data_IF_363695541194
#
_entry.id   IF_363695541194
#
_cell.length_a   1.000
_cell.length_b   1.000
_cell.length_c   1.000
_cell.angle_alpha   90.00
_cell.angle_beta   90.00
_cell.angle_gamma   90.00
#
_symmetry.space_group_name_H-M   'P 1'
#
loop_
_entity.id
_entity.type
_entity.pdbx_description
1 polymer ?
#
# COMPACT_ATOMS: atom_id res chain seq x y z
N UNK A 1 11.71 -39.15 76.37
CA UNK A 1 12.26 -39.77 74.89
C UNK A 1 11.60 -39.98 74.22
N UNK A 2 11.56 -39.38 73.00
CA UNK A 2 10.61 -39.84 71.36
C UNK A 2 12.15 -40.24 70.60
N UNK A 3 12.25 -41.63 70.55
CA UNK A 3 13.60 -42.04 69.35
C UNK A 3 12.45 -41.80 67.61
N UNK A 4 13.33 -40.93 66.90
CA UNK A 4 13.07 -40.68 65.66
C UNK A 4 13.47 -42.09 65.31
N UNK A 5 12.33 -43.00 64.55
CA UNK A 5 13.39 -44.17 63.91
C UNK A 5 13.61 -43.47 62.53
N UNK A 6 15.02 -43.79 62.39
CA UNK A 6 15.80 -43.57 60.78
C UNK A 6 15.28 -44.30 59.78
N UNK A 7 14.61 -43.53 58.82
CA UNK A 7 14.08 -44.51 57.74
C UNK A 7 15.12 -45.20 56.87
N UNK A 8 14.69 -46.40 56.42
CA UNK A 8 16.03 -47.19 56.06
C UNK A 8 16.99 -46.35 54.76
N UNK A 9 17.82 -46.63 54.43
CA UNK A 9 18.41 -46.03 53.29
C UNK A 9 18.18 -45.99 52.07
N UNK A 10 17.39 -47.74 52.02
CA UNK A 10 16.91 -48.05 50.00
C UNK A 10 15.61 -47.68 50.22
N UNK A 11 15.14 -46.90 51.34
CA UNK A 11 13.47 -46.57 51.39
C UNK A 11 13.62 -45.10 51.08
N UNK A 12 14.49 -44.50 51.61
CA UNK A 12 14.61 -43.03 50.98
C UNK A 12 15.30 -43.07 49.61
N UNK A 13 15.82 -43.61 49.15
CA UNK A 13 16.84 -43.88 47.77
C UNK A 13 15.63 -44.42 46.81
N UNK A 14 14.46 -45.51 46.93
CA UNK A 14 13.27 -45.34 46.90
C UNK A 14 12.34 -44.27 46.31
N UNK A 15 12.30 -43.27 47.62
CA UNK A 15 11.47 -42.09 47.66
C UNK A 15 12.22 -41.46 46.73
N UNK A 16 13.18 -40.87 46.63
CA UNK A 16 14.13 -39.99 45.81
C UNK A 16 13.47 -40.29 44.66
N UNK A 17 14.11 -41.33 43.88
CA UNK A 17 13.87 -41.86 42.27
C UNK A 17 12.15 -41.67 41.87
N UNK A 18 11.35 -42.21 42.93
CA UNK A 18 9.96 -41.86 42.62
C UNK A 18 9.59 -40.55 42.46
N UNK A 19 10.26 -39.15 43.68
CA UNK A 19 10.01 -37.83 43.51
C UNK A 19 10.66 -37.35 41.91
N UNK A 20 11.84 -38.07 41.51
CA UNK A 20 12.44 -37.18 40.30
C UNK A 20 11.69 -37.41 39.46
N UNK A 21 10.96 -38.99 39.11
CA UNK A 21 10.42 -39.11 38.13
C UNK A 21 8.86 -38.45 37.60
N UNK A 22 8.42 -38.30 39.00
CA UNK A 22 7.34 -37.24 39.13
C UNK A 22 7.49 -36.33 38.53
N UNK A 23 8.39 -35.11 39.15
CA UNK A 23 8.88 -34.06 38.83
C UNK A 23 9.31 -34.04 37.27
N UNK A 24 9.95 -34.79 36.61
CA UNK A 24 10.53 -35.41 35.22
C UNK A 24 9.34 -35.47 34.43
N UNK A 25 8.09 -35.80 35.04
CA UNK A 25 6.56 -36.22 34.26
C UNK A 25 5.92 -35.07 34.05
N UNK A 26 5.81 -34.53 35.37
CA UNK A 26 5.57 -32.94 35.49
C UNK A 26 6.23 -31.80 34.88
N UNK A 27 7.49 -32.07 34.35
CA UNK A 27 7.66 -31.01 33.59
C UNK A 27 7.54 -31.29 31.84
N UNK A 28 7.68 -32.54 32.25
CA UNK A 28 7.13 -33.09 30.69
C UNK A 28 5.58 -32.38 30.38
N UNK A 29 5.04 -33.18 30.95
CA UNK A 29 3.77 -31.97 31.24
C UNK A 29 3.43 -30.48 31.29
N UNK A 30 3.90 -29.84 31.60
CA UNK A 30 4.47 -28.56 31.88
C UNK A 30 4.90 -28.16 30.11
N UNK A 31 5.71 -28.78 29.40
CA UNK A 31 6.02 -28.42 28.58
C UNK A 31 5.41 -29.24 27.12
N UNK A 32 4.99 -29.97 27.41
CA UNK A 32 3.28 -30.12 26.57
C UNK A 32 2.40 -29.54 26.60
N UNK A 33 1.90 -28.34 27.71
CA UNK A 33 0.69 -27.91 27.79
C UNK A 33 1.49 -26.21 27.47
N UNK A 34 3.14 -26.06 27.82
CA UNK A 34 3.25 -24.35 27.26
C UNK A 34 3.64 -24.75 24.94
N UNK A 35 4.15 -25.80 24.60
CA UNK A 35 4.59 -25.94 23.78
C UNK A 35 4.02 -26.96 22.84
N UNK A 36 2.70 -27.21 23.17
CA UNK A 36 1.89 -28.22 22.67
C UNK A 36 0.90 -27.21 21.72
N UNK A 37 0.63 -26.79 22.00
CA UNK A 37 -0.27 -25.38 20.93
C UNK A 37 1.36 -25.04 19.68
N UNK A 38 2.62 -25.39 20.14
CA UNK A 38 3.66 -25.41 18.54
C UNK A 38 3.10 -26.07 17.36
N UNK A 39 1.77 -26.00 17.00
CA UNK A 39 1.84 -26.10 15.71
C UNK A 39 3.33 -26.16 14.46
N UNK A 40 3.45 -27.46 13.91
CA UNK A 40 4.75 -27.15 12.84
C UNK A 40 3.99 -26.36 11.96
N UNK A 41 4.57 -25.69 11.06
CA UNK A 41 4.35 -24.89 10.11
C UNK A 41 3.92 -26.03 8.94
N UNK A 42 2.92 -26.11 9.17
CA UNK A 42 2.58 -26.76 7.60
C UNK A 42 2.54 -25.74 6.77
N UNK A 43 3.77 -25.28 6.30
CA UNK A 43 4.52 -25.37 4.84
C UNK A 43 4.12 -26.15 3.67
N UNK A 44 3.09 -26.02 3.66
CA UNK A 44 2.20 -26.34 2.19
C UNK A 44 1.57 -25.71 2.08
N UNK A 45 2.11 -24.41 1.53
CA UNK A 45 0.91 -23.32 0.59
C UNK A 45 0.38 -23.86 -0.90
N UNK A 46 -0.30 -24.59 -0.44
CA UNK A 46 -1.35 -24.84 -1.43
C UNK A 46 -2.36 -24.06 -1.56
N UNK A 47 -2.00 -23.11 -2.84
CA UNK A 47 -2.61 -21.97 -3.25
C UNK A 47 -4.08 -22.28 -3.22
N UNK A 48 -4.81 -21.94 -1.93
CA UNK A 48 -6.04 -21.66 -1.81
C UNK A 48 -6.33 -20.17 -2.77
N UNK A 49 -7.22 -20.86 -4.35
CA UNK A 49 -7.52 -19.75 -4.62
C UNK A 49 -8.57 -18.58 -4.03
N UNK A 50 -7.90 -17.50 -3.79
CA UNK A 50 -8.47 -16.45 -3.03
C UNK A 50 -9.56 -16.17 -3.58
N UNK A 51 -11.11 -16.46 -3.43
CA UNK A 51 -11.93 -15.25 -3.99
C UNK A 51 -11.86 -14.18 -4.28
N UNK A 52 -11.23 -13.60 -5.70
CA UNK A 52 -10.81 -11.96 -6.23
C UNK A 52 -11.96 -10.97 -4.92
N UNK A 53 -13.43 -11.68 -5.01
CA UNK A 53 -14.10 -10.75 -4.47
C UNK A 53 -13.61 -10.60 -3.09
N UNK A 54 -13.13 -11.93 -2.20
CA UNK A 54 -12.79 -11.47 -0.98
C UNK A 54 -11.77 -10.30 -0.66
N UNK A 55 -10.99 -9.54 -1.62
CA UNK A 55 -10.17 -8.66 -1.96
C UNK A 55 -10.50 -7.38 -1.29
N UNK A 56 -11.94 -7.40 -1.85
CA UNK A 56 -12.69 -6.14 -1.82
C UNK A 56 -13.48 -5.76 -0.54
N UNK A 57 -12.92 -4.59 0.54
CA UNK A 57 -13.60 -4.71 1.34
C UNK A 57 -14.23 -3.38 1.94
N UNK A 58 -15.46 -3.47 1.85
CA UNK A 58 -16.61 -2.05 1.94
C UNK A 58 -16.63 -1.79 3.55
N UNK A 59 -16.29 -0.35 3.96
CA UNK A 59 -16.44 -0.03 5.20
C UNK A 59 -17.82 0.58 5.75
N UNK A 60 -18.72 0.67 6.25
CA UNK A 60 -19.72 1.00 6.50
C UNK A 60 -21.37 1.00 5.02
N UNK A 61 -21.08 -0.28 5.14
CA UNK A 61 -22.73 -1.28 3.89
C UNK A 61 -21.48 -1.07 2.39
N UNK A 62 -21.85 -1.65 1.44
CA UNK A 62 -21.48 -1.66 0.11
C UNK A 62 -22.55 -1.07 -0.85
N UNK A 63 -23.17 -0.07 -0.65
CA UNK A 63 -23.85 0.58 -1.76
C UNK A 63 -23.05 1.51 -2.97
N UNK A 64 -21.37 2.00 -2.00
CA UNK A 64 -21.00 2.40 -2.98
C UNK A 64 -20.05 1.88 -3.69
N UNK A 65 -20.07 0.28 -3.88
CA UNK A 65 -19.03 -0.48 -4.88
C UNK A 65 -19.78 -0.39 -5.94
N UNK A 66 -19.04 -0.81 -7.09
CA UNK A 66 -19.57 -1.01 -8.58
C UNK A 66 -20.02 -2.67 -8.81
N UNK A 67 -21.06 -2.43 -9.43
CA UNK A 67 -21.38 -4.46 -9.64
C UNK A 67 -19.89 -4.83 -9.77
N UNK A 68 -19.90 -5.85 -8.91
CA UNK A 68 -18.67 -6.80 -9.05
C UNK A 68 -19.50 -7.94 -9.77
N UNK A 69 -19.00 -8.60 -10.58
CA UNK A 69 -19.72 -9.28 -11.61
C UNK A 69 -19.03 -10.49 -12.47
N UNK A 70 -19.22 -11.14 -13.15
CA UNK A 70 -18.37 -12.82 -13.13
C UNK A 70 -17.34 -11.86 -14.64
N UNK A 71 -18.02 -11.06 -15.11
CA UNK A 71 -17.18 -10.07 -16.43
C UNK A 71 -15.98 -9.79 -15.81
N UNK A 72 -15.93 -9.38 -14.94
CA UNK A 72 -14.58 -8.11 -14.49
C UNK A 72 -13.99 -9.32 -13.85
N UNK A 73 -14.35 -10.24 -13.41
CA UNK A 73 -13.49 -11.55 -12.81
C UNK A 73 -12.64 -11.94 -14.17
N UNK A 74 -13.61 -12.01 -15.27
CA UNK A 74 -13.16 -12.80 -16.19
C UNK A 74 -11.62 -11.61 -16.92
N UNK A 75 -12.28 -10.53 -16.80
CA UNK A 75 -11.42 -9.62 -17.31
C UNK A 75 -9.75 -9.70 -16.89
N UNK A 76 -10.20 -9.71 -15.21
CA UNK A 76 -8.73 -9.66 -14.72
C UNK A 76 -8.11 -10.43 -14.54
N UNK A 77 -8.61 -11.52 -14.80
CA UNK A 77 -7.80 -13.01 -15.41
C UNK A 77 -6.90 -12.98 -16.64
N UNK A 78 -7.92 -12.29 -17.54
CA UNK A 78 -7.50 -12.20 -18.90
C UNK A 78 -6.19 -10.95 -19.12
N UNK A 79 -6.03 -10.14 -18.87
CA UNK A 79 -5.06 -9.02 -18.07
C UNK A 79 -4.33 -9.62 -17.98
N UNK A 80 -4.38 -10.28 -16.05
CA UNK A 80 -3.05 -10.59 -15.36
C UNK A 80 -2.49 -11.41 -16.19
N UNK A 81 -2.74 -12.48 -17.06
CA UNK A 81 -2.27 -13.49 -17.73
C UNK A 81 -1.49 -13.02 -18.93
N UNK A 82 -1.79 -11.63 -19.81
CA UNK A 82 -1.54 -10.95 -20.57
C UNK A 82 -0.40 -9.81 -19.82
N UNK A 83 -0.12 -9.45 -18.71
CA UNK A 83 0.24 -8.54 -18.47
C UNK A 83 1.56 -9.58 -18.05
N UNK A 84 1.86 -10.93 -17.33
CA UNK A 84 3.03 -11.68 -17.05
C UNK A 84 3.85 -11.66 -18.41
N UNK A 85 3.35 -11.55 -19.43
CA UNK A 85 4.34 -12.11 -20.83
C UNK A 85 4.77 -10.07 -21.07
N UNK A 86 4.02 -9.17 -20.80
CA UNK A 86 4.42 -7.84 -21.97
C UNK A 86 4.70 -7.44 -20.62
N UNK A 87 4.92 -7.29 -19.17
CA UNK A 87 5.42 -6.09 -18.57
C UNK A 87 6.62 -6.64 -17.60
N UNK A 88 7.40 -5.73 -17.69
CA UNK A 88 8.96 -6.13 -16.91
C UNK A 88 8.78 -6.20 -15.77
N UNK A 89 7.65 -6.05 -14.82
CA UNK A 89 8.30 -5.76 -13.31
C UNK A 89 8.29 -7.15 -12.94
N UNK A 90 9.37 -7.33 -11.74
CA UNK A 90 10.06 -8.36 -10.81
C UNK A 90 8.19 -8.77 -9.93
N UNK A 91 7.83 -10.22 -9.64
CA UNK A 91 7.24 -10.26 -8.46
C UNK A 91 7.97 -9.89 -7.11
N UNK A 92 6.77 -8.99 -6.30
CA UNK A 92 7.40 -9.08 -4.77
C UNK A 92 6.44 -9.18 -4.34
N UNK A 93 6.77 -9.44 -2.85
CA UNK A 93 5.75 -10.23 -2.07
C UNK A 93 5.24 -9.17 -0.99
N UNK A 94 5.85 -7.69 -1.54
CA UNK A 94 5.13 -6.55 -0.41
C UNK A 94 3.97 -6.71 -0.40
N UNK A 95 3.03 -6.42 1.15
CA UNK A 95 2.23 -6.90 0.83
C UNK A 95 1.16 -5.07 1.22
N UNK A 96 0.52 -4.59 -0.36
CA UNK A 96 0.30 -3.54 -0.11
C UNK A 96 -1.60 -3.09 -0.33
N UNK A 97 -2.08 -2.28 0.51
CA UNK A 97 -3.39 -2.27 0.34
C UNK A 97 -4.19 -1.00 0.14
N UNK A 98 -4.95 -0.98 -1.12
CA UNK A 98 -5.32 0.46 -1.79
C UNK A 98 -6.56 0.80 -0.73
N UNK A 99 -6.05 2.13 -0.39
CA UNK A 99 -7.28 2.57 0.44
C UNK A 99 -7.64 3.70 -0.90
N UNK A 100 -9.48 3.81 -0.49
CA UNK A 100 -10.25 4.90 -1.12
C UNK A 100 -11.34 5.48 0.13
N UNK A 101 -12.26 6.62 -0.67
CA UNK A 101 -13.45 6.35 -0.08
C UNK A 101 -14.69 6.99 -1.00
N UNK A 102 -15.62 6.47 -1.29
CA UNK A 102 -16.63 6.35 -1.98
C UNK A 102 -18.45 6.52 -1.29
N UNK A 103 -17.97 7.94 -0.49
CA UNK A 103 -19.40 8.24 0.00
C UNK A 103 -19.97 9.20 -0.50
N UNK A 104 -21.37 9.39 0.17
CA UNK A 104 -22.46 10.37 -0.56
C UNK A 104 -23.45 9.65 -1.50
N UNK A 105 -23.83 10.66 -2.27
CA UNK A 105 -24.81 9.74 -3.64
C UNK A 105 -23.98 9.21 -4.36
N UNK A 106 -24.27 7.67 -4.98
CA UNK A 106 -23.74 7.05 -6.15
C UNK A 106 -23.81 8.04 -7.19
N UNK A 107 -23.13 8.48 -7.66
CA UNK A 107 -22.56 9.00 -8.93
C UNK A 107 -21.80 8.10 -10.34
N UNK A 108 -22.44 8.15 -11.14
CA UNK A 108 -21.84 7.13 -12.37
C UNK A 108 -20.39 7.43 -12.54
N UNK A 109 -20.40 8.46 -12.35
CA UNK A 109 -18.26 8.40 -12.79
C UNK A 109 -17.31 8.16 -11.87
N UNK A 110 -17.96 8.34 -11.19
CA UNK A 110 -16.85 7.74 -9.35
C UNK A 110 -17.12 6.16 -9.21
N UNK A 111 -18.17 5.76 -9.84
CA UNK A 111 -18.21 3.83 -9.96
C UNK A 111 -17.58 3.40 -11.26
N UNK A 112 -17.57 3.98 -12.32
CA UNK A 112 -16.22 3.77 -13.10
C UNK A 112 -15.17 4.46 -13.14
N UNK A 113 -15.02 5.17 -12.10
CA UNK A 113 -13.47 5.55 -11.65
C UNK A 113 -13.19 4.41 -10.80
N UNK A 114 -14.31 4.17 -9.61
CA UNK A 114 -13.73 2.54 -8.93
C UNK A 114 -13.52 1.63 -9.51
N UNK A 115 -13.99 1.65 -10.47
CA UNK A 115 -13.96 0.08 -11.00
C UNK A 115 -12.18 -0.19 -11.76
N UNK A 116 -11.93 0.98 -12.05
CA UNK A 116 -10.48 0.57 -12.25
C UNK A 116 -9.54 0.36 -11.84
N UNK A 117 -10.12 1.14 -10.44
CA UNK A 117 -9.17 0.55 -8.89
C UNK A 117 -9.38 -1.01 -8.97
N UNK A 118 -10.65 -1.43 -8.48
CA UNK A 118 -11.09 -2.75 -8.07
C UNK A 118 -10.41 -3.45 -9.12
N UNK A 119 -10.87 -3.57 -10.37
CA UNK A 119 -10.23 -4.29 -11.71
C UNK A 119 -8.75 -4.63 -11.43
N UNK A 120 -7.96 -3.06 -11.36
CA UNK A 120 -6.14 -3.33 -10.77
C UNK A 120 -6.21 -3.80 -9.72
N UNK A 121 -6.81 -4.09 -8.32
CA UNK A 121 -6.76 -5.12 -7.02
C UNK A 121 -6.80 -6.10 -7.63
N UNK A 122 -7.90 -6.30 -8.43
CA UNK A 122 -8.17 -8.02 -9.03
C UNK A 122 -6.96 -8.49 -9.56
N UNK A 123 -6.25 -8.15 -10.19
CA UNK A 123 -5.48 -8.37 -11.51
C UNK A 123 -3.86 -8.28 -10.24
N UNK A 124 -3.36 -7.45 -9.15
CA UNK A 124 -2.02 -7.64 -8.43
C UNK A 124 -2.41 -8.49 -7.26
N UNK A 125 -3.71 -9.03 -6.80
CA UNK A 125 -4.00 -9.49 -5.41
C UNK A 125 -3.75 -8.98 -4.40
N UNK A 126 -3.68 -7.27 -4.78
CA UNK A 126 -4.15 -5.89 -3.21
C UNK A 126 -5.48 -6.10 -3.16
N UNK A 127 -5.33 -6.04 -1.87
CA UNK A 127 -6.55 -5.43 -0.72
C UNK A 127 -6.78 -4.23 -1.33
N UNK A 128 -8.53 -3.95 -1.18
CA UNK A 128 -9.18 -2.98 -1.69
C UNK A 128 -9.99 -2.62 -0.40
N UNK A 129 -9.48 -1.26 0.38
CA UNK A 129 -10.33 -0.85 1.70
C UNK A 129 -11.31 0.54 0.73
N UNK A 130 -12.44 0.26 0.78
CA UNK A 130 -13.28 1.14 0.24
C UNK A 130 -14.19 1.98 1.43
N UNK A 131 -14.18 2.87 1.97
CA UNK A 131 -15.08 3.72 3.01
C UNK A 131 -16.37 4.34 1.95
N UNK A 132 -17.20 3.52 2.56
CA UNK A 132 -18.69 4.14 1.83
C UNK A 132 -19.36 4.86 2.76
N UNK A 133 -19.18 5.14 4.46
CA UNK A 133 -19.94 5.94 5.03
C UNK A 133 -18.90 6.70 5.66
N UNK A 134 -19.14 8.06 5.81
CA UNK A 134 -18.42 8.74 6.73
C UNK A 134 -18.28 8.32 8.12
N UNK A 135 -17.08 8.65 9.08
CA UNK A 135 -16.90 8.37 10.13
C UNK A 135 -16.87 9.40 10.90
N UNK A 136 -16.07 10.69 10.26
CA UNK A 136 -16.13 12.33 10.61
C UNK A 136 -16.58 13.12 9.51
N UNK A 137 -16.33 14.63 9.90
CA UNK A 137 -17.17 15.48 8.67
C UNK A 137 -16.19 15.70 7.89
N UNK A 138 -16.72 16.02 6.78
CA UNK A 138 -16.28 16.46 5.38
C UNK A 138 -14.95 15.80 5.08
N UNK A 139 -14.03 16.53 4.66
CA UNK A 139 -12.32 15.81 4.08
C UNK A 139 -11.68 15.19 5.07
N UNK A 140 -11.75 15.35 6.41
CA UNK A 140 -11.01 14.63 7.89
C UNK A 140 -11.46 13.36 7.83
N UNK A 141 -12.56 12.65 6.91
CA UNK A 141 -12.42 11.34 7.02
C UNK A 141 -11.33 10.94 6.19
N UNK A 142 -10.68 11.38 5.69
CA UNK A 142 -9.16 10.89 4.72
C UNK A 142 -8.43 10.46 5.91
N UNK A 143 -7.76 11.00 6.78
CA UNK A 143 -7.07 10.74 7.59
C UNK A 143 -7.61 10.25 9.28
N UNK A 144 -8.86 10.20 9.35
CA UNK A 144 -9.81 9.60 10.38
C UNK A 144 -9.64 8.20 9.73
N UNK A 145 -9.82 7.80 8.63
CA UNK A 145 -10.68 6.35 7.78
C UNK A 145 -8.67 5.39 7.83
N UNK A 146 -7.63 6.19 7.85
CA UNK A 146 -6.33 5.79 7.10
C UNK A 146 -5.82 5.51 8.51
N UNK A 147 -6.26 6.60 9.56
CA UNK A 147 -5.55 5.70 11.27
C UNK A 147 -6.56 4.75 11.46
N UNK A 148 -7.72 4.91 11.66
CA UNK A 148 -8.64 3.08 11.81
C UNK A 148 -7.91 1.66 10.90
N UNK A 149 -7.06 2.08 9.56
CA UNK A 149 -7.09 1.02 9.57
C UNK A 149 -5.51 0.81 10.01
N UNK A 150 -4.79 1.93 9.48
CA UNK A 150 -3.73 1.41 10.86
C UNK A 150 -3.56 0.79 12.42
N UNK A 151 -4.10 1.45 12.92
CA UNK A 151 -4.41 0.53 14.13
C UNK A 151 -4.82 -0.68 14.41
N UNK A 152 -5.81 -1.03 12.87
CA UNK A 152 -5.95 -2.28 12.48
C UNK A 152 -5.73 -3.32 12.26
N UNK A 153 -4.39 -2.99 11.25
CA UNK A 153 -3.65 -3.69 10.99
C UNK A 153 -1.85 -3.89 12.17
N UNK A 154 -1.97 -2.70 12.86
CA UNK A 154 -0.78 -2.74 13.66
C UNK A 154 -1.21 -3.80 14.89
N UNK A 155 -2.58 -4.38 14.98
CA UNK A 155 -2.68 -5.58 15.99
C UNK A 155 -2.46 -7.07 14.89
N UNK A 156 -2.43 -6.81 13.96
CA UNK A 156 -2.24 -8.48 13.39
C UNK A 156 -0.53 -8.42 13.77
N UNK A 157 -0.60 -9.64 13.65
CA UNK A 157 0.96 -10.45 13.52
C UNK A 157 2.06 -9.48 12.42
N UNK A 158 3.08 -9.52 12.77
CA UNK A 158 3.87 -8.74 11.56
C UNK A 158 4.21 -9.50 9.85
N UNK A 159 3.87 -11.04 9.78
CA UNK A 159 3.75 -11.30 9.01
C UNK A 159 2.42 -11.81 8.30
N UNK A 160 1.39 -10.87 8.85
CA UNK A 160 0.10 -11.11 7.78
C UNK A 160 -0.76 -9.72 8.38
N UNK A 161 0.19 -8.66 8.31
CA UNK A 161 0.10 -7.10 8.48
C UNK A 161 0.64 -6.55 7.24
N UNK A 162 -0.18 -6.09 6.38
CA UNK A 162 -0.02 -4.80 5.22
C UNK A 162 1.22 -4.05 5.63
N UNK A 163 2.10 -4.14 4.84
CA UNK A 163 3.66 -3.40 4.63
C UNK A 163 3.20 -1.73 4.49
N UNK A 164 2.42 -1.83 3.76
CA UNK A 164 1.61 -0.26 2.88
C UNK A 164 0.67 -0.03 2.90
N UNK A 165 -0.19 0.99 3.18
CA UNK A 165 -1.14 1.57 2.71
C UNK A 165 -0.63 2.36 1.38
N UNK A 166 -1.85 2.44 0.03
CA UNK A 166 -2.21 3.01 -0.82
C UNK A 166 -2.87 3.94 -1.04
N UNK A 167 -2.81 5.32 -0.63
CA UNK A 167 -4.10 6.08 -0.95
C UNK A 167 -4.32 6.17 -2.60
N UNK A 168 -5.86 6.82 -2.64
CA UNK A 168 -6.23 7.50 -3.67
C UNK A 168 -7.72 7.78 -3.49
N UNK A 169 -7.71 9.55 -4.18
CA UNK A 169 -9.10 9.97 -4.04
C UNK A 169 -10.11 9.48 -5.01
N UNK A 170 -11.55 9.50 -5.32
CA UNK A 170 -12.06 8.77 -5.75
C UNK A 170 -12.56 9.28 -7.26
N UNK A 171 -11.40 10.17 -7.78
CA UNK A 171 -11.44 10.99 -8.88
C UNK A 171 -9.95 11.07 -9.46
N UNK A 172 -9.95 9.71 -8.92
CA UNK A 172 -8.84 8.99 -9.98
C UNK A 172 -8.84 7.75 -11.02
N UNK A 173 -8.44 7.65 -11.81
CA UNK A 173 -8.32 6.35 -13.12
C UNK A 173 -7.10 6.01 -13.27
N UNK A 174 -7.22 4.31 -12.85
CA UNK A 174 -5.64 3.44 -13.30
C UNK A 174 -5.50 3.35 -14.84
N UNK A 175 -4.54 4.07 -15.43
CA UNK A 175 -3.93 4.09 -16.83
C UNK A 175 -3.38 3.14 -17.37
N UNK A 176 -2.47 2.07 -16.42
CA UNK A 176 -1.81 1.04 -16.80
C UNK A 176 -2.52 0.13 -15.26
N UNK A 177 -3.02 -1.04 -16.43
CA UNK A 177 -3.41 -1.92 -15.43
C UNK A 177 -2.19 -3.49 -15.23
N UNK A 178 -1.38 -3.15 -16.03
CA UNK A 178 -0.16 -4.14 -15.97
C UNK A 178 1.01 -3.56 -14.58
N UNK A 179 1.28 -2.53 -14.20
CA UNK A 179 1.97 -1.78 -13.53
C UNK A 179 1.95 -2.32 -11.86
N UNK A 180 2.38 -2.98 -11.34
CA UNK A 180 1.80 -3.35 -9.98
C UNK A 180 2.73 -2.69 -8.80
N UNK A 181 1.38 -2.08 -7.43
CA UNK A 181 2.09 -0.79 -6.71
C UNK A 181 3.85 -0.92 -6.19
N UNK A 182 4.16 -1.85 -6.04
CA UNK A 182 5.18 -2.67 -5.26
C UNK A 182 6.39 -1.98 -6.26
N UNK A 183 6.02 -1.80 -7.20
CA UNK A 183 7.35 -1.23 -8.47
C UNK A 183 7.46 0.53 -8.10
N UNK A 184 6.87 0.84 -7.49
CA UNK A 184 7.51 2.43 -7.20
C UNK A 184 7.66 2.43 -5.25
N UNK A 185 8.31 1.56 -4.76
CA UNK A 185 8.32 1.24 -3.61
C UNK A 185 9.89 0.99 -3.49
N UNK A 186 10.91 0.59 -2.74
CA UNK A 186 12.46 0.55 -2.96
C UNK A 186 12.04 -1.22 -3.09
N UNK A 187 12.96 -1.87 -4.37
CA UNK A 187 13.71 -3.08 -3.94
C UNK A 187 14.06 -3.64 -2.80
N UNK A 188 13.76 -5.09 -2.29
CA UNK A 188 14.21 -5.51 -1.52
C UNK A 188 15.80 -5.98 -1.95
N UNK A 189 16.49 -5.85 -0.51
CA UNK A 189 17.98 -6.39 -0.90
C UNK A 189 18.02 -7.72 -1.39
N UNK A 190 17.48 -8.34 -1.74
CA UNK A 190 17.26 -10.11 -2.26
C UNK A 190 17.13 -9.81 -4.04
N UNK A 191 16.77 -8.44 -3.97
CA UNK A 191 16.93 -8.03 -5.82
C UNK A 191 17.93 -8.07 -6.64
N UNK A 192 18.58 -7.19 -5.89
CA UNK A 192 20.02 -6.60 -6.28
C UNK A 192 21.43 -7.18 -6.25
N UNK A 193 20.99 -8.55 -6.24
CA UNK A 193 22.32 -9.68 -6.94
C UNK A 193 22.77 -10.00 -7.89
N UNK A 194 21.80 -9.31 -9.00
CA UNK A 194 21.94 -9.65 -10.27
C UNK A 194 22.95 -8.88 -11.35
N UNK A 195 23.19 -8.07 -10.82
CA UNK A 195 24.55 -6.78 -11.79
C UNK A 195 24.99 -5.77 -10.49
N UNK A 196 26.38 -6.26 -10.40
CA UNK A 196 27.72 -5.44 -9.87
C UNK A 196 28.89 -6.62 -10.08
N UNK A 197 29.01 -6.55 -11.33
CA UNK A 197 30.87 -7.14 -11.99
C UNK A 197 31.43 -5.36 -11.95
N UNK A 198 32.13 -5.18 -11.09
CA UNK A 198 33.73 -4.46 -10.70
C UNK A 198 33.49 -3.10 -11.12
N UNK A 199 33.07 -2.16 -9.90
CA UNK A 199 33.76 -0.81 -10.37
C UNK A 199 34.71 -0.34 -8.98
N UNK A 200 35.90 -0.19 -8.88
CA UNK A 200 36.94 0.66 -8.19
C UNK A 200 36.57 1.52 -6.89
N UNK A 201 37.36 1.39 -5.79
CA UNK A 201 37.29 2.38 -4.68
C UNK A 201 37.60 3.68 -5.05
N UNK A 202 36.86 4.32 -4.53
CA UNK A 202 37.56 5.62 -4.46
C UNK A 202 36.35 6.19 -3.51
N UNK A 203 37.12 6.82 -2.13
CA UNK A 203 36.60 7.73 -1.22
C UNK A 203 35.76 8.51 -1.57
N UNK A 204 34.33 8.59 -1.42
CA UNK A 204 33.58 9.62 -2.01
C UNK A 204 33.07 10.17 -0.28
N UNK A 205 33.22 11.36 -0.09
CA UNK A 205 32.58 12.35 0.88
C UNK A 205 30.90 11.31 1.64
N UNK A 206 30.77 11.85 2.63
CA UNK A 206 29.76 11.07 3.53
C UNK A 206 28.58 12.08 2.84
N UNK A 207 28.13 11.01 2.16
CA UNK A 207 26.16 11.31 1.65
C UNK A 207 26.04 10.64 3.01
N UNK A 208 24.55 11.70 3.40
CA UNK A 208 23.58 10.80 4.29
C UNK A 208 22.71 10.18 3.85
N UNK A 209 23.44 8.83 3.75
CA UNK A 209 23.03 7.41 3.70
C UNK A 209 21.65 6.92 4.15
N UNK A 210 20.40 7.76 3.48
CA UNK A 210 19.17 7.35 3.64
C UNK A 210 18.70 5.95 3.67
N UNK A 211 19.16 5.37 4.45
CA UNK A 211 18.50 3.49 4.63
C UNK A 211 17.00 3.55 3.96
N UNK A 212 16.66 3.23 3.15
CA UNK A 212 15.64 3.15 2.06
C UNK A 212 14.44 2.42 3.15
N UNK A 213 14.66 1.66 4.01
CA UNK A 213 13.67 1.25 5.25
C UNK A 213 13.00 2.25 6.40
N UNK A 214 14.06 3.08 6.44
CA UNK A 214 13.35 4.36 7.12
C UNK A 214 12.07 5.43 6.24
N UNK A 215 12.13 4.89 4.99
CA UNK A 215 11.24 5.80 4.71
C UNK A 215 9.38 5.23 4.98
N UNK A 216 9.14 6.21 5.42
CA UNK A 216 7.64 6.04 5.69
C UNK A 216 6.41 6.35 4.98
N UNK A 217 6.44 7.49 4.65
CA UNK A 217 5.71 8.18 3.76
C UNK A 217 6.10 8.71 2.38
N UNK A 218 5.84 8.29 1.09
CA UNK A 218 6.12 8.80 -0.25
C UNK A 218 4.81 9.42 -0.39
N UNK A 219 5.24 10.82 -0.76
CA UNK A 219 4.46 11.83 -1.32
C UNK A 219 4.80 13.00 -2.63
N UNK A 220 3.61 13.27 -3.52
CA UNK A 220 4.17 13.70 -4.44
C UNK A 220 3.45 15.63 -3.95
N UNK A 221 4.39 16.49 -5.00
CA UNK A 221 3.57 17.97 -4.67
C UNK A 221 3.50 18.16 -6.32
N UNK A 222 2.55 18.85 -6.50
CA UNK A 222 1.90 19.76 -7.55
C UNK A 222 2.99 21.16 -7.04
N UNK A 223 1.82 22.38 -7.82
CA UNK A 223 2.43 24.10 -8.24
C UNK A 223 2.02 24.34 -6.96
N UNK A 224 0.95 23.90 -5.83
CA UNK A 224 0.52 23.97 -4.17
C UNK A 224 1.40 23.75 -3.23
N UNK A 225 2.22 22.79 -3.54
CA UNK A 225 2.91 22.49 -2.66
C UNK A 225 2.60 20.49 -2.31
N UNK A 226 1.99 20.13 -1.30
CA UNK A 226 1.74 18.63 -1.58
C UNK A 226 0.29 18.44 -1.88
N UNK A 227 0.37 17.54 -2.50
CA UNK A 227 -0.86 16.78 -3.20
C UNK A 227 -1.12 15.41 -2.64
N UNK A 228 -2.36 15.63 -1.46
CA UNK A 228 -2.45 14.44 -1.33
C UNK A 228 -3.73 13.44 -1.65
N UNK A 229 -3.99 13.26 -2.94
CA UNK A 229 -5.11 12.22 -3.07
C UNK A 229 -4.19 11.33 -3.93
N UNK A 230 -3.09 11.32 -3.87
CA UNK A 230 -2.65 9.58 -3.76
C UNK A 230 -0.85 10.01 -3.32
N UNK A 231 -0.53 8.60 -1.97
CA UNK A 231 0.48 8.44 -1.75
C UNK A 231 0.62 7.28 -0.95
N UNK A 232 1.95 6.79 -0.49
CA UNK A 232 1.92 5.36 0.35
C UNK A 232 2.38 5.96 1.57
N UNK A 233 1.41 5.18 2.72
CA UNK A 233 2.27 5.34 3.72
C UNK A 233 2.75 3.65 4.20
N UNK A 234 3.78 3.42 5.03
CA UNK A 234 3.91 2.51 5.64
C UNK A 234 3.30 2.12 6.96
N UNK A 235 2.95 0.68 7.10
CA UNK A 235 2.16 0.34 8.51
C UNK A 235 3.02 0.17 9.89
N UNK A 236 3.21 1.16 10.25
CA UNK A 236 4.08 1.53 11.47
C UNK A 236 3.32 2.74 12.13
N UNK A 237 4.28 2.72 13.42
CA UNK A 237 3.91 3.35 14.48
C UNK A 237 4.07 4.14 14.24
N UNK A 238 5.22 4.61 13.75
CA UNK A 238 5.24 6.16 12.87
C UNK A 238 3.85 6.89 12.17
N UNK A 239 3.22 6.02 11.24
CA UNK A 239 2.41 6.43 10.53
C UNK A 239 0.99 7.07 11.41
N UNK A 240 1.02 5.69 12.65
CA UNK A 240 -0.19 6.05 13.58
C UNK A 240 -0.13 7.57 14.20
N UNK A 241 1.30 7.78 14.52
CA UNK A 241 1.62 9.00 15.23
C UNK A 241 1.61 9.99 14.33
N UNK A 242 1.46 10.16 12.99
CA UNK A 242 1.26 10.98 12.26
C UNK A 242 0.28 11.77 11.94
N UNK A 243 -0.80 10.32 11.66
CA UNK A 243 -1.94 10.52 11.14
C UNK A 243 -3.20 10.99 12.59
N UNK A 244 -2.97 10.42 14.01
CA UNK A 244 -3.29 10.89 14.79
C UNK A 244 -3.18 12.46 15.07
N UNK A 245 -1.68 12.94 14.68
CA UNK A 245 -1.25 14.09 14.93
C UNK A 245 -2.21 15.34 13.44
N UNK A 246 -2.26 14.50 12.12
CA UNK A 246 -3.04 15.19 11.48
C UNK A 246 -4.28 15.00 11.57
N UNK A 247 -5.24 14.76 12.42
CA UNK A 247 -6.51 14.54 12.68
C UNK A 247 -6.92 15.25 13.77
N UNK A 248 -5.74 15.30 14.55
CA UNK A 248 -6.46 15.96 15.94
C UNK A 248 -6.01 17.52 15.69
N UNK A 249 -5.14 18.38 14.68
CA UNK A 249 -4.47 19.17 13.92
C UNK A 249 -5.80 20.51 14.60
N UNK A 250 -6.83 20.43 13.73
CA UNK A 250 -7.85 21.15 13.94
C UNK A 250 -8.25 21.53 15.24
N UNK A 251 -8.09 20.94 16.18
CA UNK A 251 -8.37 21.24 17.60
C UNK A 251 -7.38 21.95 18.47
N UNK A 252 -5.84 21.52 18.20
CA UNK A 252 -5.06 22.06 18.63
C UNK A 252 -3.89 23.27 18.52
N UNK A 253 -4.79 23.31 16.87
CA UNK A 253 -4.02 24.45 16.25
C UNK A 253 -4.98 25.28 15.17
N UNK A 254 -5.76 25.70 16.16
CA UNK A 254 -7.39 26.04 15.41
C UNK A 254 -6.57 27.56 14.54
N UNK A 255 -5.84 28.26 14.97
CA UNK A 255 -5.58 29.40 13.83
C UNK A 255 -5.05 29.49 12.84
N UNK A 256 -4.31 28.46 12.95
CA UNK A 256 -3.55 28.06 11.41
C UNK A 256 -4.27 27.82 10.09
N UNK A 257 -4.20 28.75 9.46
CA UNK A 257 -4.53 28.85 8.40
C UNK A 257 -4.92 27.39 7.49
N UNK A 258 -5.31 27.06 6.48
CA UNK A 258 -5.59 25.74 6.14
C UNK A 258 -6.05 25.52 4.93
N UNK A 259 -6.27 26.19 3.72
CA UNK A 259 -6.07 26.52 2.45
C UNK A 259 -6.69 25.28 1.91
N UNK A 260 -6.16 24.17 2.25
CA UNK A 260 -6.52 22.89 1.70
C UNK A 260 -6.65 21.78 2.63
N UNK A 261 -7.93 22.06 3.88
CA UNK A 261 -7.89 21.61 5.41
C UNK A 261 -7.19 20.61 5.76
N UNK A 262 -7.08 19.07 5.72
CA UNK A 262 -6.42 18.03 5.88
C UNK A 262 -4.93 18.06 5.13
N UNK A 263 -5.11 18.64 4.13
CA UNK A 263 -3.72 18.47 2.92
C UNK A 263 -2.96 19.79 3.31
N UNK A 264 -3.30 20.55 3.94
CA UNK A 264 -2.40 21.80 4.22
C UNK A 264 -2.36 21.50 5.63
N UNK A 265 -3.22 20.49 6.68
CA UNK A 265 -2.38 19.41 7.98
C UNK A 265 -1.44 18.46 7.77
N UNK A 266 -1.91 17.99 6.55
CA UNK A 266 -0.78 16.62 6.77
C UNK A 266 0.97 17.44 6.19
N UNK A 267 0.88 18.87 5.24
CA UNK A 267 1.90 19.19 5.00
C UNK A 267 2.63 19.67 5.59
N UNK A 268 1.73 20.35 7.35
CA UNK A 268 2.63 20.82 8.06
C UNK A 268 3.22 19.75 9.23
N UNK A 269 2.54 19.06 9.29
CA UNK A 269 2.84 18.01 10.58
C UNK A 269 3.80 17.50 9.76
N UNK A 270 3.67 16.51 8.26
CA UNK A 270 5.00 15.70 8.26
C UNK A 270 6.89 16.62 7.83
N UNK A 271 6.25 18.02 7.79
CA UNK A 271 7.44 18.76 7.67
C UNK A 271 8.24 19.17 8.81
N UNK A 272 7.29 18.50 10.58
CA UNK A 272 7.99 18.19 11.24
C UNK A 272 9.44 17.66 11.86
N UNK A 273 10.45 18.31 12.54
CA UNK A 273 11.40 17.44 12.90
C UNK A 273 11.00 16.21 12.91
N UNK A 274 9.97 15.87 13.86
CA UNK A 274 9.89 14.58 14.07
C UNK A 274 9.67 13.25 13.25
N UNK A 275 8.29 13.75 12.02
CA UNK A 275 8.18 13.09 10.94
C UNK A 275 9.14 13.40 9.69
N UNK A 276 9.91 14.37 9.22
CA UNK A 276 10.53 15.22 8.40
C UNK A 276 11.26 13.55 7.84
N UNK A 277 12.37 13.84 8.60
CA UNK A 277 13.56 12.54 7.96
C UNK A 277 12.70 11.22 7.08
N UNK A 278 11.79 11.15 7.67
CA UNK A 278 10.77 9.48 6.92
C UNK A 278 10.20 9.61 5.77
N UNK A 279 10.07 11.30 5.36
CA UNK A 279 9.24 11.39 4.17
C UNK A 279 10.30 11.62 3.08
N UNK A 280 9.41 11.32 1.63
CA UNK A 280 9.73 11.42 0.81
C UNK A 280 8.95 11.93 -0.56
N UNK A 281 9.11 13.00 -1.18
CA UNK A 281 8.95 13.65 -2.14
C UNK A 281 9.37 12.96 -3.04
N UNK A 282 8.12 12.07 -4.09
CA UNK A 282 8.78 11.53 -5.59
C UNK A 282 8.75 12.42 -6.37
N UNK A 283 8.95 12.08 -7.75
CA UNK A 283 7.91 12.80 -9.43
C UNK A 283 7.08 12.66 -9.30
N UNK A 284 5.76 14.02 -9.51
CA UNK A 284 4.94 13.73 -9.43
C UNK A 284 4.12 12.16 -10.48
N UNK A 285 4.84 12.37 -11.57
CA UNK A 285 4.61 11.40 -12.83
C UNK A 285 4.83 9.94 -12.41
N UNK A 286 5.13 9.63 -11.33
CA UNK A 286 5.35 7.84 -11.00
C UNK A 286 3.70 7.61 -10.41
N UNK A 287 3.14 8.53 -9.85
CA UNK A 287 1.35 7.95 -9.80
C UNK A 287 0.70 8.76 -9.38
N UNK A 288 0.64 10.23 -9.95
CA UNK A 288 -0.03 11.45 -9.48
C UNK A 288 0.17 12.33 -10.68
N UNK A 289 -0.15 12.03 -12.10
CA UNK A 289 -0.02 12.31 -13.46
C UNK A 289 -1.93 13.11 -13.23
N UNK A 290 -1.76 14.31 -14.48
CA UNK A 290 -3.08 15.36 -14.34
C UNK A 290 -3.24 14.93 -15.97
N UNK A 291 -4.55 15.17 -16.14
CA UNK A 291 -4.65 15.48 -17.97
C UNK A 291 -4.48 16.49 -18.62
N UNK A 292 -3.79 16.11 -19.85
CA UNK A 292 -3.72 17.27 -20.82
C UNK A 292 -4.62 17.07 -21.94
N UNK A 293 -5.15 17.85 -21.90
CA UNK A 293 -6.06 17.43 -23.44
C UNK A 293 -7.51 16.55 -23.37
N UNK A 294 -8.04 15.87 -24.47
CA UNK A 294 -9.19 15.35 -24.26
C UNK A 294 -8.34 13.63 -24.27
N UNK A 295 -9.25 12.80 -23.91
CA UNK A 295 -8.48 11.29 -23.66
C UNK A 295 -8.27 10.92 -25.09
N UNK A 296 -8.85 11.40 -26.50
CA UNK A 296 -8.59 11.22 -27.82
C UNK A 296 -7.01 12.29 -27.97
N UNK A 297 -6.40 12.74 -27.61
CA UNK A 297 -5.29 13.99 -27.52
C UNK A 297 -4.23 12.78 -26.88
N UNK A 298 -4.83 12.06 -25.73
CA UNK A 298 -3.98 11.00 -25.01
C UNK A 298 -3.66 10.00 -25.83
N UNK A 299 -4.76 9.10 -26.56
CA UNK A 299 -4.47 8.70 -27.75
C UNK A 299 -3.87 8.12 -29.45
N UNK A 300 -4.05 9.65 -29.15
CA UNK A 300 -3.44 9.86 -30.71
C UNK A 300 -2.15 10.97 -31.26
N UNK A 301 -2.18 11.25 -29.67
CA UNK A 301 -0.18 12.05 -29.52
C UNK A 301 0.53 11.20 -29.80
N UNK A 302 1.15 11.89 -30.95
CA UNK A 302 3.30 11.34 -31.49
C UNK A 302 4.16 11.88 -31.16
N UNK A 303 3.50 13.08 -29.94
CA UNK A 303 5.19 13.75 -29.18
C UNK A 303 4.59 14.06 -28.45
N UNK A 304 5.96 14.60 -27.54
CA UNK A 304 5.34 15.48 -26.43
C UNK A 304 5.90 16.68 -26.46
N UNK A 305 5.23 16.86 -27.10
CA UNK A 305 4.95 18.86 -27.51
C UNK A 305 4.12 19.61 -26.62
N UNK A 306 4.20 20.45 -25.87
CA UNK A 306 3.53 21.21 -24.56
C UNK A 306 3.01 19.89 -23.64
N UNK A 307 3.35 19.09 -23.43
CA UNK A 307 3.56 18.09 -22.46
C UNK A 307 4.63 18.40 -20.87
N UNK A 308 4.35 18.71 -20.15
CA UNK A 308 4.94 19.06 -18.81
C UNK A 308 5.00 17.28 -18.25
N UNK A 309 6.08 17.20 -17.18
CA UNK A 309 6.43 16.02 -16.77
C UNK A 309 5.31 15.67 -16.43
N UNK A 310 4.34 16.21 -15.51
CA UNK A 310 3.31 15.84 -14.58
C UNK A 310 1.59 15.47 -15.12
N UNK A 311 2.18 15.91 -16.94
CA UNK A 311 0.80 15.81 -17.78
C UNK A 311 0.65 13.97 -18.16
N UNK A 312 -0.50 13.43 -18.04
CA UNK A 312 -0.42 12.03 -18.39
C UNK A 312 0.20 11.57 -20.02
N UNK A 313 0.43 10.51 -19.96
CA UNK A 313 1.18 10.23 -21.19
C UNK A 313 0.67 8.65 -21.05
N UNK A 314 1.15 8.09 -22.23
CA UNK A 314 0.84 6.24 -22.31
C UNK A 314 1.97 5.90 -21.71
N UNK A 315 1.91 4.78 -20.66
CA UNK A 315 2.73 4.07 -19.93
C UNK A 315 3.02 4.88 -18.44
N UNK A 316 1.93 5.60 -18.33
CA UNK A 316 1.65 6.11 -16.97
C UNK A 316 0.86 5.49 -15.70
N UNK A 317 0.86 5.36 -14.77
CA UNK A 317 0.25 4.76 -13.96
C UNK A 317 -1.38 5.11 -13.44
N UNK A 318 -1.14 6.48 -13.66
CA UNK A 318 -2.55 7.22 -13.00
C UNK A 318 -2.74 8.30 -12.95
N UNK A 319 -4.06 8.69 -12.99
CA UNK A 319 -4.91 9.79 -13.83
C UNK A 319 -5.32 10.45 -12.62
N UNK A 320 -5.30 11.69 -12.26
CA UNK A 320 -5.85 12.50 -10.92
C UNK A 320 -6.45 13.74 -11.58
N UNK A 321 -7.46 14.17 -11.01
CA UNK A 321 -8.53 14.74 -11.85
C UNK A 321 -8.63 15.91 -10.29
N UNK A 322 -7.25 16.02 -9.65
CA UNK A 322 -7.65 17.32 -9.04
C UNK A 322 -8.01 18.88 -9.48
N UNK A 323 -8.84 19.51 -8.72
CA UNK A 323 -9.21 20.32 -8.70
C UNK A 323 -10.03 21.08 -10.34
N UNK A 324 -10.11 19.85 -10.95
CA UNK A 324 -10.79 20.12 -12.39
C UNK A 324 -12.30 20.23 -12.22
N UNK A 325 -13.05 21.43 -12.69
CA UNK A 325 -14.05 21.51 -13.28
C UNK A 325 -14.85 20.68 -13.95
N UNK A 326 -16.07 19.98 -14.31
CA UNK A 326 -16.70 19.33 -14.98
C UNK A 326 -16.27 17.99 -15.21
N UNK A 327 -15.95 17.10 -13.28
CA UNK A 327 -14.77 16.08 -13.03
C UNK A 327 -15.83 14.79 -13.44
N UNK A 328 -17.57 14.97 -13.96
CA UNK A 328 -18.39 14.56 -14.60
C UNK A 328 -18.32 13.90 -15.40
N UNK A 329 -17.86 14.62 -16.70
CA UNK A 329 -17.79 14.44 -18.02
C UNK A 329 -16.61 14.31 -18.66
N UNK A 330 -15.67 14.97 -17.57
CA UNK A 330 -14.19 14.15 -17.94
C UNK A 330 -14.02 12.77 -17.31
N UNK A 331 -13.67 12.29 -16.10
CA UNK A 331 -13.86 10.92 -15.79
C UNK A 331 -14.48 9.80 -16.64
N UNK A 332 -16.13 10.33 -16.99
CA UNK A 332 -16.74 9.33 -17.92
C UNK A 332 -15.65 9.05 -19.29
N UNK A 333 -15.46 10.44 -20.00
CA UNK A 333 -15.21 10.08 -21.44
C UNK A 333 -13.53 9.34 -21.12
N UNK A 334 -12.64 9.54 -20.19
CA UNK A 334 -11.71 8.38 -19.82
C UNK A 334 -12.08 7.31 -19.41
N UNK A 335 -12.81 7.25 -18.87
CA UNK A 335 -13.33 5.79 -18.31
C UNK A 335 -13.37 4.74 -19.54
N UNK A 336 -14.46 5.84 -20.59
CA UNK A 336 -15.23 5.26 -21.72
C UNK A 336 -13.79 4.87 -22.73
N UNK A 337 -12.72 5.51 -22.78
CA UNK A 337 -11.80 5.70 -23.66
C UNK A 337 -10.77 4.22 -23.54
N UNK A 338 -10.61 3.95 -21.66
CA UNK A 338 -9.67 2.95 -20.77
C UNK A 338 -10.23 1.57 -21.23
N UNK A 339 -11.82 1.97 -21.37
CA UNK A 339 -12.89 0.61 -21.20
C UNK A 339 -12.43 -0.45 -22.97
N UNK A 340 -12.32 0.85 -23.90
CA UNK A 340 -12.35 0.38 -25.33
C UNK A 340 -10.74 -0.13 -25.51
N UNK A 341 -9.83 0.71 -25.44
CA UNK A 341 -8.38 0.34 -25.29
C UNK A 341 -7.78 -0.59 -24.36
N UNK A 342 -8.35 -1.20 -23.21
CA UNK A 342 -7.61 -2.34 -22.25
C UNK A 342 -6.91 -1.91 -22.17
N UNK A 343 -6.38 -0.66 -21.49
CA UNK A 343 -4.59 -0.14 -20.90
C UNK A 343 -3.90 -1.11 -22.12
N UNK A 344 -3.72 -1.68 -22.59
CA UNK A 344 -2.61 -1.98 -23.98
C UNK A 344 -2.33 -1.66 -24.78
N UNK A 345 -1.15 -0.88 -24.86
CA UNK A 345 -0.56 0.35 -25.72
C UNK A 345 0.48 -0.52 -26.48
N UNK A 346 0.29 -0.33 -27.75
CA UNK A 346 1.45 -0.95 -28.59
C UNK A 346 2.61 0.14 -28.13
N UNK A 347 4.33 -0.52 -28.85
CA UNK A 347 4.56 0.23 -28.33
C UNK A 347 4.79 1.96 -29.40
N UNK A 348 4.67 2.94 -29.10
CA UNK A 348 4.69 4.20 -29.93
C UNK A 348 5.41 4.90 -29.19
N UNK A 349 5.83 6.39 -29.64
CA UNK A 349 6.19 7.36 -29.88
C UNK A 349 5.51 8.12 -28.76
N UNK A 350 6.04 8.77 -27.25
CA UNK A 350 5.25 9.25 -26.33
C UNK A 350 4.48 8.12 -25.19
N UNK A 351 5.40 6.76 -25.46
CA UNK A 351 5.00 6.03 -24.03
C UNK A 351 6.01 6.31 -23.16
N UNK A 352 5.92 7.01 -21.76
CA UNK A 352 6.72 6.96 -20.56
C UNK A 352 6.58 5.43 -19.95
N UNK A 353 8.33 5.19 -19.51
CA UNK A 353 8.63 4.08 -18.55
C UNK A 353 9.13 4.42 -17.64
N UNK A 354 8.99 4.70 -16.45
CA UNK A 354 9.15 5.44 -15.09
C UNK A 354 10.23 4.26 -14.36
N UNK A 355 10.24 3.18 -15.06
CA UNK A 355 10.69 2.00 -14.30
C UNK A 355 12.60 2.34 -13.78
N UNK A 356 13.21 2.68 -14.80
CA UNK A 356 14.67 3.13 -15.02
C UNK A 356 14.37 4.29 -13.55
N UNK A 357 13.73 5.44 -14.01
CA UNK A 357 14.15 6.59 -12.53
C UNK A 357 13.85 6.11 -11.49
N UNK A 358 13.07 5.44 -11.32
CA UNK A 358 12.55 4.96 -9.82
C UNK A 358 13.59 4.20 -9.20
N UNK A 359 14.58 2.92 -9.93
CA UNK A 359 15.16 2.12 -10.06
C UNK A 359 16.67 3.51 -9.22
N UNK A 360 17.00 3.98 -10.01
CA UNK A 360 17.67 5.14 -9.98
C UNK A 360 17.54 6.28 -9.11
N UNK A 361 16.40 6.01 -8.37
CA UNK A 361 15.89 6.63 -7.22
C UNK A 361 16.51 6.09 -6.38
N UNK A 362 15.74 5.09 -5.31
CA UNK A 362 16.26 4.20 -4.62
C UNK A 362 17.15 3.68 -4.67
N UNK A 363 18.30 3.67 -6.01
CA UNK A 363 20.06 3.13 -5.52
C UNK A 363 20.99 4.39 -5.43
N UNK A 364 20.01 5.76 -5.33
CA UNK A 364 20.88 7.04 -4.97
C UNK A 364 20.45 7.54 -3.31
N UNK A 365 19.78 6.94 -2.91
CA UNK A 365 19.57 7.61 -1.37
C UNK A 365 20.78 7.33 -0.19
#
# INVERSE_FOLDING_TARGET
MLQLKRLPWSTAAVALKVVIALFGILLCYQAYTFYGEWSWPKSFSRGTSQDPLSLIHPHGGSRCLPSLNSSLLLEAKTIRNACQHMAPYPSSDVRIGRVTAHFGSVQEHYQKALSTHVLHSMIHNNDLEVMCTPVVDSLWNKPAFILSLLLKEMVKPAQERLEWLFWVDRDTLILDQCRPLSSFLSPRDDDESDETEDTDTSESERRDETNPDDIHLLVTNDWNGLNNGVFFVRVNQWAVELFSDIAAFRYYRPNVSLPFTEQSAMEIIMNESKFKPNVRVVPQEWFNTYPKGSPTDFVEKADEDGLKDYHARRGDFLLHFAGRGGRDKLINEWAEMLEGTRSIWPKEEVQRNATKSIRGFWSGL
#
